data_IF_312085373429
#
_entry.id   IF_312085373429
#
_cell.length_a   1.000
_cell.length_b   1.000
_cell.length_c   1.000
_cell.angle_alpha   90.00
_cell.angle_beta   90.00
_cell.angle_gamma   90.00
#
_symmetry.space_group_name_H-M   'P 1'
#
loop_
_entity.id
_entity.type
_entity.pdbx_description
1 polymer ?
#
# COMPACT_ATOMS: atom_id res chain seq x y z
N UNK A 1 -3.24 0.04 6.24
CA UNK A 1 -3.76 0.72 5.10
C UNK A 1 -2.39 -0.09 4.20
N UNK A 2 -2.70 -0.46 3.21
CA UNK A 2 -2.04 -1.48 1.97
C UNK A 2 -1.84 -0.12 0.89
N UNK A 3 -1.09 0.22 0.11
CA UNK A 3 -0.45 0.81 -0.72
C UNK A 3 0.08 -0.02 -1.62
N UNK A 4 -0.36 -1.02 -3.00
CA UNK A 4 0.32 -1.21 -3.71
C UNK A 4 1.60 -0.52 -4.73
N UNK A 5 2.85 -0.30 -4.69
CA UNK A 5 3.02 0.43 -5.58
C UNK A 5 2.62 0.45 -6.95
N UNK A 6 2.40 2.19 -7.92
CA UNK A 6 2.15 2.72 -8.96
C UNK A 6 2.65 1.71 -10.13
N UNK A 7 2.48 1.71 -11.22
CA UNK A 7 3.34 0.66 -12.04
C UNK A 7 4.44 1.03 -12.70
N UNK A 8 5.63 -0.05 -12.14
CA UNK A 8 6.81 0.14 -13.03
C UNK A 8 6.90 0.05 -14.17
N UNK A 9 8.30 0.37 -14.88
CA UNK A 9 9.26 0.14 -16.37
C UNK A 9 9.79 -0.83 -16.37
N UNK A 10 9.81 -2.39 -17.61
CA UNK A 10 10.65 -2.65 -17.77
C UNK A 10 11.50 -2.03 -19.10
N UNK A 11 11.31 -0.98 -19.68
CA UNK A 11 12.12 -0.59 -20.64
C UNK A 11 13.52 -1.03 -20.58
N UNK A 12 14.01 -1.07 -19.41
CA UNK A 12 16.08 -0.88 -19.03
C UNK A 12 16.04 -2.76 -17.97
N UNK A 13 16.37 -3.08 -19.38
CA UNK A 13 16.67 -4.86 -19.08
C UNK A 13 18.32 -4.88 -18.25
N UNK A 14 18.32 -3.76 -17.85
CA UNK A 14 20.19 -3.98 -17.20
C UNK A 14 19.80 -3.26 -15.74
N UNK A 15 18.59 -2.78 -15.33
CA UNK A 15 18.43 -2.67 -14.04
C UNK A 15 17.71 -3.81 -13.26
N UNK A 16 18.35 -4.15 -11.64
CA UNK A 16 17.88 -4.76 -11.10
C UNK A 16 16.31 -4.93 -10.58
N UNK A 17 15.30 -5.68 -10.35
CA UNK A 17 13.97 -5.73 -9.91
C UNK A 17 13.96 -4.08 -8.83
N UNK A 18 14.64 -4.15 -7.99
CA UNK A 18 14.50 -3.33 -7.04
C UNK A 18 14.65 -1.90 -7.74
N UNK A 19 16.05 -1.65 -8.61
CA UNK A 19 16.06 -0.06 -9.24
C UNK A 19 14.72 -0.09 -9.99
N UNK A 20 14.02 -0.86 -10.59
CA UNK A 20 13.14 -0.76 -11.54
C UNK A 20 12.20 0.73 -11.10
N UNK A 21 12.00 1.57 -12.17
CA UNK A 21 11.29 3.18 -12.09
C UNK A 21 9.94 2.79 -12.11
N UNK A 22 9.03 3.99 -12.08
CA UNK A 22 7.41 3.88 -12.52
C UNK A 22 7.60 4.08 -13.87
N UNK A 23 6.88 3.42 -14.42
CA UNK A 23 6.76 3.67 -16.30
C UNK A 23 5.40 5.35 -15.91
N UNK A 24 5.22 5.42 -17.23
CA UNK A 24 4.58 6.73 -17.49
C UNK A 24 2.80 6.50 -16.82
N UNK A 25 1.99 5.44 -16.87
CA UNK A 25 1.27 5.28 -15.91
C UNK A 25 1.67 5.24 -14.68
N UNK A 26 2.36 4.58 -13.95
CA UNK A 26 2.19 4.54 -12.88
C UNK A 26 2.82 6.61 -12.09
N UNK A 27 3.44 7.55 -13.16
CA UNK A 27 3.77 8.41 -12.64
C UNK A 27 2.40 9.53 -12.85
N UNK A 28 1.18 8.76 -13.69
CA UNK A 28 0.19 9.98 -13.37
C UNK A 28 -0.60 8.69 -12.48
N UNK A 29 -0.87 7.84 -12.19
CA UNK A 29 -1.46 7.07 -11.18
C UNK A 29 -1.66 6.93 -10.03
N UNK A 30 -0.11 7.82 -9.57
CA UNK A 30 0.31 7.79 -7.69
C UNK A 30 -0.34 8.87 -7.70
N UNK A 31 0.09 10.15 -8.20
CA UNK A 31 -0.37 11.34 -7.20
C UNK A 31 -1.93 11.62 -7.70
N UNK A 32 -2.84 10.90 -8.53
CA UNK A 32 -4.15 11.20 -8.85
C UNK A 32 -4.75 9.99 -7.18
N UNK A 33 -4.08 9.38 -6.94
CA UNK A 33 -4.66 8.32 -5.78
C UNK A 33 -3.92 9.34 -4.49
N UNK A 34 -2.94 9.86 -4.66
CA UNK A 34 -2.71 10.72 -3.70
C UNK A 34 -3.81 11.89 -3.29
N UNK A 35 -3.68 12.38 -4.35
CA UNK A 35 -5.05 13.65 -3.97
C UNK A 35 -6.23 13.25 -3.50
N UNK A 36 -7.14 11.79 -4.27
CA UNK A 36 -8.39 11.29 -3.70
C UNK A 36 -8.53 10.38 -2.26
N UNK A 37 -6.99 9.84 -1.66
CA UNK A 37 -6.60 10.07 -0.47
C UNK A 37 -6.56 10.79 0.35
N UNK A 38 -5.76 11.77 0.27
CA UNK A 38 -5.92 13.03 1.22
C UNK A 38 -7.12 14.08 1.02
N UNK A 39 -8.18 14.05 0.59
CA UNK A 39 -9.42 14.30 0.63
C UNK A 39 -10.09 13.24 1.38
N UNK A 40 -10.16 12.39 1.72
CA UNK A 40 -10.27 10.91 2.21
C UNK A 40 -9.76 10.75 3.65
N UNK A 41 -8.60 11.27 4.08
CA UNK A 41 -7.98 10.84 5.23
C UNK A 41 -6.87 11.43 5.49
N UNK A 42 -6.78 11.98 7.06
CA UNK A 42 -5.69 12.82 7.76
C UNK A 42 -4.08 12.08 6.66
N UNK A 43 -3.24 12.95 6.71
CA UNK A 43 -1.83 12.75 6.79
C UNK A 43 -1.73 11.90 7.97
N UNK A 44 -0.71 10.80 7.64
CA UNK A 44 -0.12 9.69 8.32
C UNK A 44 1.46 9.17 7.69
N UNK A 45 1.95 8.64 8.79
CA UNK A 45 3.84 8.12 8.72
C UNK A 45 3.94 6.77 8.02
N UNK A 46 4.06 6.72 6.65
CA UNK A 46 4.66 5.67 5.78
C UNK A 46 5.33 4.98 5.60
N UNK A 47 5.36 3.52 6.16
CA UNK A 47 6.42 2.63 5.94
C UNK A 47 6.33 1.65 4.47
N UNK A 48 7.88 2.10 3.89
CA UNK A 48 8.03 1.77 2.60
C UNK A 48 8.80 1.06 1.86
N UNK A 49 8.87 0.31 1.24
CA UNK A 49 9.84 -0.94 0.93
C UNK A 49 10.60 -0.07 0.13
N UNK A 50 12.22 -0.44 -0.34
CA UNK A 50 13.15 -0.12 -0.70
C UNK A 50 13.00 0.44 -1.69
N UNK A 51 11.87 -0.55 -2.72
CA UNK A 51 11.93 -0.20 -4.14
C UNK A 51 12.36 0.62 -5.09
N UNK A 52 12.71 1.23 -5.66
CA UNK A 52 12.45 2.30 -6.50
C UNK A 52 11.52 3.26 -6.85
N UNK A 53 10.38 1.84 -7.65
CA UNK A 53 9.27 2.31 -8.05
C UNK A 53 8.21 2.79 -6.55
N UNK A 54 8.33 2.24 -5.41
CA UNK A 54 7.67 1.97 -4.27
C UNK A 54 8.34 3.41 -3.49
N UNK A 55 9.07 4.06 -3.64
CA UNK A 55 10.02 4.95 -2.79
C UNK A 55 9.43 6.15 -4.00
N UNK A 56 9.00 6.01 -5.22
CA UNK A 56 8.33 7.22 -5.98
C UNK A 56 7.09 7.14 -6.16
N UNK A 57 6.56 6.16 -5.58
CA UNK A 57 5.06 5.86 -5.35
C UNK A 57 4.82 7.08 -3.86
N UNK A 58 5.58 6.38 -3.17
CA UNK A 58 5.24 7.33 -1.95
C UNK A 58 5.28 8.97 -2.24
N UNK A 59 6.49 9.34 -2.65
CA UNK A 59 7.17 10.57 -3.22
C UNK A 59 5.84 11.59 -4.18
N UNK A 60 5.36 10.69 -5.14
CA UNK A 60 4.21 11.23 -5.65
C UNK A 60 2.80 11.54 -4.74
N UNK A 61 2.50 10.78 -3.69
CA UNK A 61 1.81 10.70 -2.84
C UNK A 61 1.68 12.30 -1.83
N UNK A 62 3.13 12.33 -1.57
CA UNK A 62 3.87 13.66 -0.47
C UNK A 62 3.38 14.90 -1.41
N UNK A 63 3.22 14.95 -2.66
CA UNK A 63 3.13 15.91 -3.26
C UNK A 63 1.73 16.49 -3.87
N UNK A 64 1.20 15.22 -3.60
CA UNK A 64 -0.75 15.99 -3.98
C UNK A 64 -1.09 15.33 -2.91
N UNK A 65 -0.97 14.71 -1.42
CA UNK A 65 -1.63 14.70 -0.41
C UNK A 65 -1.40 15.76 0.37
N UNK A 66 -2.24 16.60 0.77
CA UNK A 66 -1.65 18.12 1.41
C UNK A 66 -1.44 17.95 3.15
N UNK A 67 -0.81 18.43 3.49
CA UNK A 67 -0.01 18.08 4.86
C UNK A 67 0.69 16.54 4.98
N UNK A 68 1.12 15.56 3.95
CA UNK A 68 1.68 14.55 3.75
C UNK A 68 3.04 14.92 3.50
N UNK A 69 3.65 15.79 3.07
CA UNK A 69 4.69 16.93 2.78
C UNK A 69 6.07 16.63 3.98
N UNK A 70 4.51 16.91 5.32
CA UNK A 70 5.77 16.92 6.80
C UNK A 70 6.14 15.57 7.24
N UNK A 71 5.09 14.43 6.80
CA UNK A 71 5.37 13.24 7.25
C UNK A 71 6.56 12.63 6.30
N UNK A 72 7.54 12.03 6.59
CA UNK A 72 8.71 11.37 6.46
C UNK A 72 8.16 9.76 6.14
N UNK A 73 8.12 9.49 4.74
CA UNK A 73 8.57 7.87 4.18
C UNK A 73 9.43 6.94 5.51
N UNK A 74 9.10 6.15 6.32
CA UNK A 74 10.41 5.73 6.43
C UNK A 74 10.65 4.03 5.63
N UNK A 75 11.72 4.24 5.27
CA UNK A 75 12.89 2.72 4.96
C UNK A 75 12.07 2.13 5.53
N UNK A 76 11.43 0.70 5.17
CA UNK A 76 11.47 -0.68 5.35
C UNK A 76 11.86 -1.58 4.83
N UNK A 77 13.41 -2.18 5.05
CA UNK A 77 13.18 -3.34 4.16
C UNK A 77 12.91 -4.40 4.05
N UNK A 78 11.77 -4.89 5.32
CA UNK A 78 11.34 -6.47 5.54
C UNK A 78 10.18 -6.08 4.68
N UNK A 79 9.74 -4.57 3.83
CA UNK A 79 8.40 -4.64 3.06
C UNK A 79 8.62 -4.77 1.30
N UNK A 80 9.95 -5.25 1.33
CA UNK A 80 11.07 -5.56 0.04
C UNK A 80 10.74 -7.23 0.03
N UNK A 81 9.42 -7.72 -0.39
CA UNK A 81 9.03 -8.84 0.00
C UNK A 81 7.85 -9.14 -1.18
N UNK A 82 7.66 -10.33 -1.38
CA UNK A 82 6.34 -10.64 -2.36
C UNK A 82 5.66 -12.17 -1.77
N UNK A 83 6.28 -12.35 -0.02
CA UNK A 83 5.51 -13.56 0.43
C UNK A 83 4.33 -12.64 1.42
N UNK A 84 3.21 -12.75 1.63
CA UNK A 84 2.80 -11.90 2.74
C UNK A 84 3.05 -12.52 4.18
N UNK A 85 3.42 -13.68 4.20
CA UNK A 85 3.98 -13.89 5.75
C UNK A 85 4.94 -13.28 6.72
N UNK A 86 5.97 -12.67 5.55
CA UNK A 86 6.47 -12.13 5.86
C UNK A 86 6.25 -10.77 6.30
N UNK A 87 5.54 -9.94 5.56
CA UNK A 87 4.73 -8.92 6.03
C UNK A 87 4.04 -8.96 7.05
N UNK A 88 3.42 -9.93 7.52
CA UNK A 88 2.52 -10.48 8.46
C UNK A 88 3.40 -10.35 10.01
N UNK A 89 4.28 -10.79 9.81
CA UNK A 89 5.57 -11.62 10.84
C UNK A 89 6.05 -9.95 11.12
N UNK A 90 6.15 -9.52 10.10
CA UNK A 90 6.56 -7.73 10.46
C UNK A 90 5.64 -7.20 11.19
N UNK A 91 4.32 -7.03 10.79
CA UNK A 91 3.27 -6.33 11.37
C UNK A 91 3.01 -6.72 12.80
N UNK A 92 3.16 -8.31 13.18
CA UNK A 92 2.81 -8.57 14.44
C UNK A 92 4.28 -7.98 15.76
N UNK A 93 5.41 -7.64 14.42
CA UNK A 93 6.31 -7.56 15.45
C UNK A 93 5.70 -5.53 16.27
N UNK A 94 5.29 -4.99 15.53
CA UNK A 94 5.33 -3.73 16.22
C UNK A 94 4.65 -3.71 17.33
N UNK A 95 4.84 -2.09 17.51
CA UNK A 95 4.90 -1.54 19.29
C UNK A 95 3.67 -1.36 19.38
N UNK A 96 2.59 -2.03 20.48
CA UNK A 96 1.71 -1.69 20.79
C UNK A 96 0.35 -0.64 20.76
N UNK A 97 1.79 0.45 21.22
CA UNK A 97 1.24 2.56 21.27
C UNK A 97 1.13 3.05 19.64
N UNK A 98 1.37 1.58 18.59
CA UNK A 98 0.60 1.96 17.54
C UNK A 98 -0.76 1.89 17.12
N UNK A 99 -1.47 3.06 16.73
CA UNK A 99 -2.51 2.92 16.45
C UNK A 99 -3.28 2.25 14.97
N UNK A 100 -1.90 2.77 14.48
CA UNK A 100 -2.60 1.70 12.51
C UNK A 100 -1.18 1.94 12.14
N UNK A 101 -1.26 1.41 10.72
CA UNK A 101 0.10 0.74 10.04
C UNK A 101 -0.09 1.42 8.65
N UNK A 102 0.58 2.39 7.99
CA UNK A 102 0.50 2.52 6.45
C UNK A 102 1.46 1.71 5.61
N UNK A 103 1.29 1.01 4.57
CA UNK A 103 2.55 0.22 4.12
C UNK A 103 2.51 0.69 2.64
N UNK A 104 3.39 0.90 2.33
CA UNK A 104 3.88 0.84 1.12
C UNK A 104 4.58 -0.16 0.22
N UNK A 105 4.12 -1.16 -0.26
CA UNK A 105 4.89 -2.69 -0.96
C UNK A 105 4.12 -3.03 -2.19
N UNK A 106 4.36 -4.72 -2.11
CA UNK A 106 3.84 -5.73 -3.51
C UNK A 106 3.04 -6.22 -3.26
N UNK A 107 2.85 -7.07 -4.73
CA UNK A 107 1.84 -8.34 -4.78
C UNK A 107 2.71 -9.29 -5.18
N UNK A 108 2.30 -10.42 -5.07
CA UNK A 108 1.27 -11.04 -4.20
C UNK A 108 1.39 -10.94 -2.77
N UNK A 109 2.32 -10.47 -2.12
CA UNK A 109 2.13 -10.49 -0.69
C UNK A 109 0.49 -9.32 -0.12
N UNK A 110 0.37 -8.16 -0.49
CA UNK A 110 -0.44 -7.60 -0.02
C UNK A 110 -1.99 -7.83 -0.40
N UNK A 111 -2.52 -8.71 -1.62
CA UNK A 111 -3.48 -9.12 -2.36
C UNK A 111 -3.48 -10.53 -0.99
N UNK A 112 -2.48 -11.25 -0.78
CA UNK A 112 -2.58 -12.14 -0.37
C UNK A 112 -2.90 -12.37 1.50
N UNK A 113 -2.18 -11.10 1.64
CA UNK A 113 -2.67 -9.90 3.35
C UNK A 113 -3.77 -9.92 3.37
N UNK A 114 -4.62 -9.12 2.66
CA UNK A 114 -6.17 -8.66 2.42
C UNK A 114 -6.82 -10.40 2.53
N UNK A 115 -6.57 -11.05 1.69
CA UNK A 115 -7.54 -12.41 2.00
C UNK A 115 -7.07 -13.38 2.67
N UNK A 116 -5.84 -13.12 3.69
CA UNK A 116 -5.53 -13.10 5.17
C UNK A 116 -6.48 -13.15 6.11
N UNK A 117 -6.29 -11.57 6.35
CA UNK A 117 -7.37 -10.84 7.52
C UNK A 117 -8.42 -11.15 7.19
N UNK A 118 -9.41 -10.84 5.88
CA UNK A 118 -10.86 -10.92 5.69
C UNK A 118 -11.40 -11.87 5.03
N UNK A 119 -10.73 -12.53 4.56
CA UNK A 119 -11.24 -14.12 3.92
C UNK A 119 -10.50 -14.24 2.56
N UNK A 120 -10.70 -15.69 2.35
CA UNK A 120 -10.44 -16.38 0.93
C UNK A 120 -11.10 -15.44 -0.57
N UNK A 121 -10.87 -14.98 -1.70
CA UNK A 121 -11.35 -14.51 -2.52
C UNK A 121 -12.01 -12.42 -2.23
N UNK A 122 -11.76 -12.23 -1.28
CA UNK A 122 -12.06 -10.97 -1.07
C UNK A 122 -11.43 -9.88 -1.98
N UNK A 123 -10.21 -9.96 -2.74
CA UNK A 123 -9.51 -9.37 -3.74
C UNK A 123 -9.32 -10.82 -4.30
N UNK A 124 -9.16 -10.51 -5.79
CA UNK A 124 -8.90 -11.21 -7.05
C UNK A 124 -7.20 -10.70 -7.28
N UNK A 125 -7.49 -9.43 -6.79
CA UNK A 125 -5.79 -8.94 -7.43
C UNK A 125 -5.84 -7.32 -6.73
N UNK A 126 -5.38 -6.52 -5.71
CA UNK A 126 -4.73 -5.39 -5.53
C UNK A 126 -4.14 -4.64 -6.80
N UNK A 127 -4.64 -4.29 -7.58
CA UNK A 127 -3.78 -3.15 -8.74
C UNK A 127 -2.68 -2.23 -8.63
N UNK A 128 -2.43 -2.11 -9.02
CA UNK A 128 -0.65 -1.38 -9.22
C UNK A 128 -1.71 0.08 -8.78
N UNK A 129 -1.33 0.89 -7.98
CA UNK A 129 -1.51 2.25 -6.91
C UNK A 129 -3.10 1.74 -5.92
N UNK A 130 -3.30 0.97 -6.08
CA UNK A 130 -4.39 -0.05 -5.74
C UNK A 130 -4.45 0.74 -3.86
N UNK A 131 -5.25 0.74 -3.02
CA UNK A 131 -5.12 1.23 -2.01
C UNK A 131 -6.58 0.04 -1.54
N UNK A 132 -6.07 -0.49 -0.42
CA UNK A 132 -6.76 -1.49 0.72
C UNK A 132 -6.52 -0.73 1.94
N UNK A 133 -8.31 -0.79 3.04
CA UNK A 133 -8.10 -0.08 4.17
C UNK A 133 -8.64 -1.49 5.45
N UNK A 134 -7.86 -1.77 5.91
CA UNK A 134 -7.79 -2.79 6.70
C UNK A 134 -8.64 -2.54 8.10
N UNK A 135 -9.73 -3.20 8.41
CA UNK A 135 -10.09 -2.78 9.63
C UNK A 135 -9.82 -4.60 10.84
N UNK A 136 -8.82 -4.57 11.48
CA UNK A 136 -8.45 -6.19 12.26
C UNK A 136 -9.08 -5.99 13.65
N UNK A 137 -9.51 -7.07 14.04
CA UNK A 137 -10.40 -7.40 15.44
C UNK A 137 -9.11 -7.59 16.41
N UNK A 138 -7.62 -7.36 16.63
CA UNK A 138 -6.85 -7.74 17.49
C UNK A 138 -6.54 -6.16 18.56
N UNK A 139 -5.82 -6.58 19.75
CA UNK A 139 -6.15 -5.67 21.43
C UNK A 139 -4.38 -5.38 21.05
N UNK A 140 -3.65 -6.54 20.62
CA UNK A 140 -2.26 -5.95 20.60
C UNK A 140 -1.34 -7.18 19.00
N UNK A 141 -0.68 -6.16 18.52
CA UNK A 141 0.35 -6.48 17.04
C UNK A 141 0.76 -8.16 16.64
N UNK A 142 0.74 -7.95 18.33
CA UNK A 142 1.63 -9.74 18.00
C UNK A 142 0.62 -10.50 18.20
N UNK A 143 -0.89 -10.35 18.09
CA UNK A 143 -2.21 -11.17 18.00
C UNK A 143 -2.42 -11.21 16.48
N UNK A 144 -1.86 -10.58 15.14
CA UNK A 144 -1.78 -10.47 13.93
C UNK A 144 -1.81 -11.74 13.10
N UNK A 145 -0.83 -12.43 13.27
CA UNK A 145 -0.58 -13.70 12.96
C UNK A 145 -1.73 -14.66 12.99
N UNK A 146 -2.59 -14.50 14.21
CA UNK A 146 -3.77 -15.47 14.28
C UNK A 146 -5.31 -14.90 14.05
N UNK A 147 -4.83 -13.76 13.73
CA UNK A 147 -5.89 -13.05 13.12
C UNK A 147 -6.76 -13.59 12.02
N UNK A 148 -6.70 -14.20 11.12
CA UNK A 148 -7.11 -15.17 10.17
C UNK A 148 -8.66 -14.45 9.95
N UNK A 149 -8.80 -13.76 8.93
CA UNK A 149 -10.05 -13.90 9.00
C UNK A 149 -10.92 -13.03 10.21
N UNK A 150 -10.55 -12.37 11.17
CA UNK A 150 -10.48 -11.39 11.61
C UNK A 150 -10.65 -9.98 11.81
N UNK A 151 -10.45 -9.77 10.24
CA UNK A 151 -10.25 -8.25 9.21
C UNK A 151 -11.58 -8.14 8.58
N UNK A 152 -12.00 -6.98 8.39
CA UNK A 152 -12.89 -6.45 7.30
C UNK A 152 -12.05 -5.37 6.37
N UNK A 153 -12.21 -5.41 5.04
CA UNK A 153 -12.11 -4.42 4.31
C UNK A 153 -12.96 -3.24 3.96
N UNK A 154 -12.60 -1.80 4.86
CA UNK A 154 -13.05 -1.20 5.04
C UNK A 154 -13.22 0.00 3.98
N UNK A 155 -12.12 0.15 3.34
CA UNK A 155 -12.28 1.20 1.97
C UNK A 155 -11.34 0.33 0.98
N UNK A 156 -11.83 0.20 -0.21
CA UNK A 156 -11.02 0.21 -1.67
C UNK A 156 -10.61 1.26 -2.51
N UNK A 157 -9.74 1.55 -2.93
CA UNK A 157 -9.94 2.20 -4.14
C UNK A 157 -8.50 2.28 -5.05
N UNK A 158 -8.76 2.15 -6.43
CA UNK A 158 -7.97 2.13 -7.39
C UNK A 158 -7.91 3.17 -8.42
N UNK A 159 -6.72 3.19 -9.07
CA UNK A 159 -6.73 4.29 -10.38
C UNK A 159 -8.08 4.15 -10.84
N UNK A 160 -8.86 2.83 -11.68
CA UNK A 160 -9.47 2.51 -12.36
C UNK A 160 -10.82 2.93 -12.06
N UNK A 161 -10.85 3.15 -10.61
CA UNK A 161 -12.29 3.15 -10.01
C UNK A 161 -12.40 5.06 -10.07
N UNK A 162 -11.30 5.31 -9.57
CA UNK A 162 -11.23 7.14 -9.82
C UNK A 162 -11.50 7.63 -10.79
N UNK A 163 -11.11 7.13 -12.18
CA UNK A 163 -11.30 7.29 -13.40
C UNK A 163 -13.08 7.24 -13.87
N UNK A 164 -13.77 5.94 -13.06
CA UNK A 164 -15.41 5.96 -13.60
C UNK A 164 -15.84 7.13 -12.81
N UNK A 165 -15.49 7.89 -11.63
CA UNK A 165 -16.31 8.73 -10.87
C UNK A 165 -16.20 10.09 -11.48
N UNK A 166 -14.81 10.22 -12.37
CA UNK A 166 -14.23 11.82 -12.60
C UNK A 166 -15.68 11.67 -14.31
N UNK A 167 -15.90 10.69 -14.97
CA UNK A 167 -16.76 10.49 -15.95
C UNK A 167 -18.13 10.52 -15.85
N UNK A 168 -18.51 10.73 -14.51
CA UNK A 168 -20.21 10.75 -14.12
C UNK A 168 -21.03 12.40 -14.31
N UNK A 169 -20.20 13.20 -15.18
CA UNK A 169 -20.81 14.82 -14.80
C UNK A 169 -21.47 14.79 -16.65
#
# INVERSE_FOLDING_TARGET
YLLRHAKSSWDDPSLSDAERPLNGRGRRDAPRMGAALGDRLPPMTFRVSPAERAQQTFGALQQSWTGLEVHHGITEPALYTFDYSEVLRWIAAQPDDTDSLALVGHNPAFTELVNFFVGPGTLDNLPTAGWAELSIRIDEWSQASDAKGEGALVYHLSPKSLAQSDGGH
#
